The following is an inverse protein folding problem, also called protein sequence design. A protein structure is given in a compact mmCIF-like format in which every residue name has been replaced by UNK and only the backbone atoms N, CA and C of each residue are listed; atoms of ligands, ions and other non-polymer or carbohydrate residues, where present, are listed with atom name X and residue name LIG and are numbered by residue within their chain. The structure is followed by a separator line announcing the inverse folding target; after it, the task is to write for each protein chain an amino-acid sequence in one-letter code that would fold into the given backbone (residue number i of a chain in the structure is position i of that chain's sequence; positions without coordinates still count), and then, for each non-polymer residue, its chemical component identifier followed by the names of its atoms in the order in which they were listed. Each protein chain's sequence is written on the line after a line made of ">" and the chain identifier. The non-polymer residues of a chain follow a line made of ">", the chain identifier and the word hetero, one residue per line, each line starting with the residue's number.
data_IF_216042508793
#
_entry.id   IF_216042508793
#
_cell.length_a   1.000
_cell.length_b   1.000
_cell.length_c   1.000
_cell.angle_alpha   90.00
_cell.angle_beta   90.00
_cell.angle_gamma   90.00
#
_symmetry.space_group_name_H-M   'P 1'
#
loop_
_entity.id
_entity.type
_entity.pdbx_description
1 polymer ?
#
# COMPACT_ATOMS: atom_id res chain seq x y z
N UNK A 1 -7.77 -23.43 3.31
CA UNK A 1 -6.78 -22.39 3.76
C UNK A 1 -6.38 -21.54 3.18
N UNK A 2 -5.37 -22.25 2.50
CA UNK A 2 -4.59 -21.28 1.91
C UNK A 2 -4.44 -20.66 0.76
N UNK A 3 -6.26 -20.70 -0.19
CA UNK A 3 -6.44 -19.67 -1.00
C UNK A 3 -7.32 -18.46 -0.40
N UNK A 4 -7.10 -18.47 1.16
CA UNK A 4 -7.97 -16.92 1.80
C UNK A 4 -6.50 -15.82 1.75
N UNK A 5 -5.59 -16.46 1.84
CA UNK A 5 -4.22 -15.36 2.37
C UNK A 5 -3.53 -14.83 0.50
N UNK A 6 -4.62 -15.08 -0.61
CA UNK A 6 -3.52 -14.83 -1.85
C UNK A 6 -3.98 -13.33 -1.27
N UNK A 7 -2.92 -12.36 -2.39
CA UNK A 7 -3.15 -11.09 -2.54
C UNK A 7 -4.00 -10.53 -3.90
N UNK A 8 -4.84 -10.03 -3.52
CA UNK A 8 -5.53 -9.77 -5.24
C UNK A 8 -4.56 -8.70 -6.01
N UNK A 9 -4.73 -9.70 -7.77
CA UNK A 9 -3.84 -8.69 -8.64
C UNK A 9 -3.66 -7.14 -8.36
N UNK A 10 -4.77 -6.47 -8.12
CA UNK A 10 -4.83 -5.70 -7.95
C UNK A 10 -3.73 -4.20 -6.83
N UNK A 11 -3.97 -5.64 -5.20
CA UNK A 11 -2.91 -4.84 -4.30
C UNK A 11 -1.94 -4.85 -4.89
N UNK A 12 -1.17 -6.12 -5.26
CA UNK A 12 0.41 -6.33 -5.71
C UNK A 12 0.74 -5.38 -6.57
N UNK A 13 -0.09 -4.65 -7.80
CA UNK A 13 0.10 -3.95 -8.73
C UNK A 13 0.22 -2.26 -8.03
N UNK A 14 -0.91 -2.34 -7.37
CA UNK A 14 -0.59 -0.91 -6.22
C UNK A 14 0.30 -0.86 -5.51
N UNK A 15 0.83 -2.14 -4.91
CA UNK A 15 2.39 -2.03 -3.98
C UNK A 15 3.33 -2.08 -4.80
N UNK A 16 3.58 -2.62 -5.53
CA UNK A 16 4.63 -2.56 -7.01
C UNK A 16 4.70 -1.09 -7.37
N UNK A 17 3.50 -0.28 -8.05
CA UNK A 17 3.70 1.06 -7.90
C UNK A 17 4.34 2.06 -7.17
N UNK A 18 3.55 2.06 -5.72
CA UNK A 18 4.36 2.52 -4.75
C UNK A 18 5.12 2.33 -4.17
N UNK A 19 6.16 1.51 -4.35
CA UNK A 19 7.35 0.62 -3.95
C UNK A 19 8.31 1.77 -5.38
N UNK A 20 7.91 1.35 -6.85
CA UNK A 20 9.21 2.46 -7.58
C UNK A 20 9.05 3.56 -7.72
N UNK A 21 7.72 4.55 -6.97
CA UNK A 21 7.73 5.73 -6.81
C UNK A 21 8.72 6.22 -5.70
N UNK A 22 8.81 5.49 -4.15
CA UNK A 22 9.41 5.14 -3.18
C UNK A 22 10.71 5.15 -3.50
N UNK A 23 11.43 4.20 -4.16
CA UNK A 23 12.65 4.07 -4.37
C UNK A 23 12.86 5.41 -5.35
N UNK A 24 12.41 5.58 -6.04
CA UNK A 24 13.01 6.91 -7.03
C UNK A 24 12.70 7.89 -5.99
N UNK A 25 11.78 8.40 -5.40
CA UNK A 25 11.71 9.57 -4.60
C UNK A 25 12.57 10.03 -3.67
N UNK A 26 13.21 8.61 -2.76
CA UNK A 26 13.65 8.50 -1.51
C UNK A 26 15.46 8.69 -2.14
N UNK A 27 16.00 7.88 -3.65
CA UNK A 27 16.97 8.19 -4.28
C UNK A 27 17.24 9.84 -5.41
N UNK A 28 16.39 10.35 -5.38
CA UNK A 28 16.04 11.69 -6.29
C UNK A 28 17.31 12.64 -6.19
N UNK A 29 17.52 12.96 -4.50
CA UNK A 29 18.60 13.61 -4.73
C UNK A 29 20.05 12.72 -5.12
N UNK A 30 20.65 11.81 -5.32
CA UNK A 30 21.72 10.87 -6.06
C UNK A 30 21.31 10.74 -7.34
N UNK A 31 20.42 10.45 -7.95
CA UNK A 31 19.87 10.80 -9.37
C UNK A 31 20.05 12.21 -9.63
N UNK A 32 19.50 13.15 -8.99
CA UNK A 32 19.91 14.23 -9.49
C UNK A 32 21.36 14.82 -9.66
N UNK A 33 21.98 14.39 -8.96
CA UNK A 33 23.49 14.85 -8.30
C UNK A 33 24.42 14.02 -9.93
N UNK A 34 24.28 12.83 -10.18
CA UNK A 34 24.41 12.01 -11.13
C UNK A 34 23.95 12.85 -12.66
N UNK A 35 23.08 13.32 -12.96
CA UNK A 35 22.55 14.44 -14.11
C UNK A 35 23.22 15.19 -13.92
N UNK A 36 23.37 16.28 -13.15
CA UNK A 36 23.72 17.07 -12.94
C UNK A 36 25.41 17.37 -13.09
N UNK A 37 26.49 16.01 -13.66
CA UNK A 37 27.73 15.77 -13.08
C UNK A 37 27.47 15.61 -15.02
N UNK A 38 26.58 14.33 -15.50
CA UNK A 38 26.71 14.22 -16.85
C UNK A 38 26.24 15.38 -17.57
N UNK A 39 25.75 16.35 -17.28
CA UNK A 39 25.26 17.35 -18.28
C UNK A 39 26.28 18.53 -18.04
N UNK A 40 27.55 17.66 -17.59
CA UNK A 40 28.93 19.17 -16.94
C UNK A 40 28.85 20.51 -16.33
N UNK A 41 27.60 20.56 -15.58
CA UNK A 41 27.17 21.57 -14.17
C UNK A 41 27.13 21.06 -12.63
N UNK A 42 28.43 20.24 -12.46
CA UNK A 42 28.39 19.79 -11.29
C UNK A 42 28.60 20.88 -9.98
N UNK A 43 27.33 21.36 -9.52
CA UNK A 43 27.09 22.22 -8.21
C UNK A 43 27.44 21.62 -7.02
N UNK A 44 28.05 20.81 -6.97
CA UNK A 44 29.32 20.54 -5.83
C UNK A 44 29.54 18.75 -6.05
N UNK A 45 30.51 18.66 -5.81
CA UNK A 45 31.27 17.11 -4.72
C UNK A 45 31.35 15.51 -5.66
N UNK A 46 31.92 14.67 -5.17
CA UNK A 46 32.51 13.40 -5.98
C UNK A 46 31.05 13.09 -6.77
N UNK A 47 31.07 12.45 -7.86
CA UNK A 47 29.91 11.56 -8.12
C UNK A 47 29.74 10.23 -7.68
N UNK A 48 28.54 10.64 -7.33
CA UNK A 48 28.37 8.77 -7.17
C UNK A 48 28.27 7.58 -7.68
N UNK A 49 29.15 7.03 -6.88
CA UNK A 49 30.02 5.71 -7.91
C UNK A 49 28.28 4.78 -8.50
N UNK A 50 28.25 4.68 -10.26
CA UNK A 50 26.67 4.30 -10.63
C UNK A 50 26.34 3.00 -9.84
N UNK A 51 27.27 2.05 -9.51
CA UNK A 51 26.87 0.82 -8.65
C UNK A 51 26.17 1.31 -7.34
N UNK A 52 26.65 2.08 -6.27
CA UNK A 52 26.14 1.87 -5.26
C UNK A 52 24.35 2.98 -5.58
N UNK A 53 24.28 3.48 -6.91
CA UNK A 53 22.88 4.22 -7.11
C UNK A 53 21.81 3.26 -7.68
N UNK A 54 22.11 2.29 -8.13
CA UNK A 54 21.41 0.93 -8.64
C UNK A 54 20.99 0.24 -7.65
N UNK A 55 22.28 0.03 -6.60
CA UNK A 55 22.05 -1.26 -5.95
C UNK A 55 21.08 -0.01 -4.75
N UNK A 56 21.10 1.09 -3.91
CA UNK A 56 19.99 1.63 -3.46
C UNK A 56 19.19 1.90 -4.19
N UNK A 57 18.99 2.20 -4.96
CA UNK A 57 17.40 1.90 -5.90
C UNK A 57 16.70 0.55 -6.11
N UNK A 58 17.48 -0.42 -6.40
CA UNK A 58 16.97 -2.11 -6.49
C UNK A 58 17.04 -1.95 -4.59
N UNK A 59 17.47 -1.89 -4.05
CA UNK A 59 17.32 -1.99 -2.57
C UNK A 59 16.15 -0.95 -1.85
N UNK A 60 15.71 0.12 -1.88
CA UNK A 60 14.23 0.50 -1.57
C UNK A 60 13.35 0.40 -2.08
N UNK A 61 13.19 -0.26 -3.49
CA UNK A 61 11.91 -1.18 -4.52
C UNK A 61 11.77 -2.35 -3.24
N UNK A 62 12.97 -3.41 -3.35
CA UNK A 62 12.40 -4.82 -2.85
C UNK A 62 12.04 -4.35 -0.89
N UNK A 63 12.83 -3.51 -0.13
CA UNK A 63 12.14 -3.38 0.85
C UNK A 63 10.84 -2.71 1.07
N UNK A 64 10.77 -1.42 0.39
CA UNK A 64 9.33 -1.22 0.54
C UNK A 64 8.21 -2.26 0.42
N UNK A 65 8.60 -3.19 -1.07
CA UNK A 65 7.66 -3.81 -1.55
C UNK A 65 7.49 -5.32 -0.80
N UNK A 66 8.77 -5.46 0.06
CA UNK A 66 8.73 -6.65 0.99
C UNK A 66 7.49 -6.40 2.30
N UNK A 67 7.74 -5.00 2.58
CA UNK A 67 7.04 -3.76 3.79
C UNK A 67 5.67 -4.10 3.77
N UNK A 68 5.24 -3.59 2.09
CA UNK A 68 3.83 -3.92 1.38
C UNK A 68 3.40 -5.07 1.41
N UNK A 69 3.70 -5.85 0.86
CA UNK A 69 3.07 -7.59 1.03
C UNK A 69 2.85 -7.80 2.42
N UNK A 70 4.40 -8.06 3.47
CA UNK A 70 3.83 -8.34 4.84
C UNK A 70 2.90 -7.69 5.53
N UNK A 71 2.79 -6.67 5.11
CA UNK A 71 1.88 -5.39 5.92
C UNK A 71 0.32 -6.05 5.46
N UNK A 72 0.12 -6.47 4.40
CA UNK A 72 -0.77 -7.02 3.85
C UNK A 72 -1.29 -8.55 4.04
N UNK A 73 -0.32 -9.15 4.32
CA UNK A 73 -0.43 -10.44 4.71
C UNK A 73 -0.91 -10.54 5.97
N UNK A 74 -0.26 -9.80 7.25
CA UNK A 74 -0.13 -10.29 8.51
C UNK A 74 -1.64 -9.14 8.78
N UNK A 75 -2.33 -8.53 8.28
CA UNK A 75 -3.42 -7.68 8.33
C UNK A 75 -4.34 -9.30 8.04
N UNK A 76 -4.54 -9.55 7.10
CA UNK A 76 -5.54 -10.56 6.07
C UNK A 76 -5.55 -11.96 7.26
N UNK A 77 -3.86 -12.35 7.71
CA UNK A 77 -4.06 -13.31 9.02
C UNK A 77 -4.36 -12.53 10.54
N UNK A 78 -4.64 -11.29 10.93
CA UNK A 78 -4.89 -10.93 11.91
C UNK A 78 -6.29 -10.78 11.76
N UNK A 79 -7.15 -10.64 11.09
CA UNK A 79 -8.61 -10.49 10.74
C UNK A 79 -8.79 -11.94 11.20
N UNK A 80 -8.19 -13.30 10.54
CA UNK A 80 -8.38 -14.52 10.78
C UNK A 80 -8.41 -14.88 12.59
N UNK A 81 -7.17 -14.83 13.16
CA UNK A 81 -6.87 -15.12 13.95
C UNK A 81 -7.59 -14.07 15.39
N UNK A 82 -7.40 -12.86 15.12
CA UNK A 82 -8.85 -11.76 16.11
C UNK A 82 -9.46 -10.92 15.40
N UNK A 83 -10.43 -11.62 14.88
CA UNK A 83 -11.67 -11.40 14.51
C UNK A 83 -12.54 -10.02 15.06
N UNK A 84 -12.55 -10.30 16.44
CA UNK A 84 -13.31 -9.09 17.24
C UNK A 84 -12.10 -8.32 18.37
N UNK A 85 -10.85 -8.32 17.82
CA UNK A 85 -9.94 -7.99 18.83
C UNK A 85 -9.02 -6.67 17.71
N UNK A 86 -9.69 -5.73 17.09
CA UNK A 86 -8.98 -4.65 16.46
C UNK A 86 -7.16 -4.50 16.51
N UNK A 87 -7.19 -4.28 17.90
CA UNK A 87 -5.42 -3.88 18.51
C UNK A 87 -4.60 -4.91 18.26
N UNK A 88 -5.26 -6.29 18.64
CA UNK A 88 -4.42 -7.38 18.28
C UNK A 88 -3.81 -7.05 16.88
N UNK A 89 -4.55 -7.09 16.09
CA UNK A 89 -4.47 -7.32 14.51
C UNK A 89 -3.77 -6.01 14.26
N UNK A 90 -3.71 -5.12 14.75
CA UNK A 90 -2.79 -3.89 14.26
C UNK A 90 -1.34 -3.75 14.92
N UNK A 91 -1.55 -4.36 16.35
CA UNK A 91 -0.08 -4.96 16.96
C UNK A 91 0.84 -5.72 16.31
N UNK A 92 0.45 -7.06 15.60
CA UNK A 92 0.71 -7.97 14.80
C UNK A 92 1.45 -7.63 14.22
N UNK A 93 0.85 -6.44 12.86
CA UNK A 93 0.78 -5.95 12.25
C UNK A 93 2.53 -5.32 12.33
N UNK A 94 2.65 -4.02 13.26
CA UNK A 94 3.34 -3.28 13.98
C UNK A 94 4.54 -3.94 14.04
N UNK A 95 4.45 -5.29 15.18
CA UNK A 95 5.66 -6.03 15.30
C UNK A 95 6.26 -6.68 14.29
N UNK A 96 5.60 -7.50 13.23
CA UNK A 96 5.95 -8.08 12.32
C UNK A 96 6.78 -7.07 10.69
N UNK A 97 5.76 -5.86 11.17
CA UNK A 97 6.31 -5.05 9.92
C UNK A 97 7.94 -4.09 10.86
N UNK A 98 7.93 -4.09 11.91
CA UNK A 98 9.02 -3.32 13.00
C UNK A 98 10.48 -4.18 12.53
N UNK A 99 9.98 -5.49 13.40
CA UNK A 99 11.17 -6.62 12.60
C UNK A 99 11.51 -7.03 11.53
N UNK A 100 11.12 -6.28 10.82
CA UNK A 100 11.77 -6.83 9.19
C UNK A 100 12.22 -5.71 8.83
N UNK A 101 11.60 -4.54 8.80
CA UNK A 101 12.25 -3.36 8.56
C UNK A 101 13.74 -2.90 9.46
N UNK A 102 13.86 -3.44 10.43
CA UNK A 102 15.15 -3.91 11.45
C UNK A 102 16.22 -4.52 10.75
N UNK A 103 15.41 -5.77 10.51
CA UNK A 103 16.53 -6.80 9.74
C UNK A 103 17.03 -6.58 8.18
N UNK A 104 15.77 -5.64 7.60
CA UNK A 104 16.71 -5.50 6.60
C UNK A 104 17.56 -3.99 6.27
N UNK A 105 17.41 -3.13 7.24
CA UNK A 105 18.27 -2.23 7.75
C UNK A 105 19.56 -2.71 8.12
N UNK A 106 19.79 -3.87 8.85
CA UNK A 106 20.64 -4.54 9.06
C UNK A 106 21.34 -5.27 8.21
N UNK A 107 20.88 -5.74 7.32
CA UNK A 107 21.34 -6.74 6.02
C UNK A 107 21.68 -6.05 4.96
N UNK A 108 21.02 -4.58 5.02
CA UNK A 108 22.08 -3.80 3.29
C UNK A 108 23.17 -3.98 3.18
N UNK A 109 23.84 -2.90 4.38
CA UNK A 109 25.36 -3.27 4.29
C UNK A 109 25.89 -4.69 4.07
N UNK A 110 25.64 -6.07 4.70
CA UNK A 110 26.54 -7.11 4.76
C UNK A 110 26.05 -7.62 3.12
N UNK A 111 24.86 -7.19 2.30
CA UNK A 111 24.40 -7.80 0.75
C UNK A 111 25.31 -6.79 0.36
N UNK A 112 25.21 -5.67 0.19
CA UNK A 112 26.30 -4.55 -0.28
C UNK A 112 27.70 -5.17 -0.43
N UNK A 113 28.28 -5.20 0.64
CA UNK A 113 29.23 -5.85 1.01
C UNK A 113 29.54 -7.27 0.02
N UNK A 114 28.61 -8.36 0.16
CA UNK A 114 28.79 -9.56 -0.38
C UNK A 114 28.76 -9.82 -1.72
N UNK A 115 27.70 -8.76 -2.25
CA UNK A 115 27.81 -8.90 -3.54
C UNK A 115 28.93 -8.02 -4.68
N UNK A 116 29.23 -6.46 -3.94
CA UNK A 116 30.10 -6.25 -4.67
C UNK A 116 31.45 -6.08 -4.41
N UNK A 117 32.16 -6.69 -3.05
CA UNK A 117 33.16 -7.56 -2.72
C UNK A 117 33.90 -8.82 -2.95
N UNK A 118 32.44 -9.42 -2.14
CA UNK A 118 33.59 -10.82 -2.58
C UNK A 118 32.94 -11.92 -3.66
N UNK A 119 31.57 -11.24 -4.54
CA UNK A 119 31.27 -11.88 -5.83
C UNK A 119 31.82 -10.95 -7.04
N UNK A 120 32.27 -10.48 -7.13
CA UNK A 120 32.74 -9.20 -8.20
C UNK A 120 34.06 -8.98 -7.96
N UNK A 121 34.67 -9.33 -6.93
CA UNK A 121 35.97 -9.07 -6.81
C UNK A 121 36.80 -7.81 -7.24
N UNK A 122 35.89 -7.19 -6.34
CA UNK A 122 36.30 -5.47 -6.39
C UNK A 122 36.92 -5.43 -5.16
N UNK A 123 38.27 -4.20 -5.28
CA UNK A 123 38.58 -3.36 -3.97
C UNK A 123 37.76 -2.25 -3.69
N UNK A 124 36.30 -3.07 -3.30
CA UNK A 124 34.94 -2.11 -2.24
C UNK A 124 36.05 -1.45 -1.09
N UNK A 125 35.36 -0.45 -0.48
CA UNK A 125 36.10 -0.61 1.06
C UNK A 125 35.73 -1.18 1.68
N UNK A 126 36.65 -2.00 2.60
CA UNK A 126 36.55 -3.17 3.34
C UNK A 126 35.42 -2.75 4.50
N UNK A 127 34.61 -3.89 4.72
CA UNK A 127 33.53 -4.11 5.70
C UNK A 127 33.69 -3.06 6.98
N UNK A 128 33.39 -1.63 7.14
CA UNK A 128 33.91 -1.00 8.32
C UNK A 128 33.21 -1.38 9.57
N UNK A 129 32.27 -2.81 9.53
CA UNK A 129 31.32 -2.96 11.07
C UNK A 129 32.19 -3.42 11.66
N UNK A 130 33.17 -3.88 11.42
CA UNK A 130 34.82 -4.18 12.94
C UNK A 130 35.76 -2.76 12.85
N UNK A 131 35.59 -1.94 12.05
CA UNK A 131 36.23 -0.79 12.40
C UNK A 131 35.42 0.56 13.20
N UNK A 132 34.50 0.52 12.34
CA UNK A 132 33.06 0.98 13.19
C UNK A 132 33.65 1.90 14.56
N UNK A 133 33.53 0.48 15.51
CA UNK A 133 33.34 0.50 16.94
C UNK A 133 34.32 0.64 17.55
N UNK A 134 35.60 0.34 16.86
CA UNK A 134 37.17 0.45 17.18
C UNK A 134 37.10 2.16 16.98
N UNK A 135 36.78 3.00 16.08
CA UNK A 135 36.97 4.10 15.63
C UNK A 135 36.16 5.59 15.82
N UNK A 136 34.95 4.89 16.71
CA UNK A 136 34.67 5.78 17.99
C UNK A 136 35.48 6.25 18.79
N UNK A 137 35.99 5.55 19.42
CA UNK A 137 36.91 5.73 20.14
C UNK A 137 38.14 6.10 20.26
N UNK A 138 38.76 6.18 19.12
CA UNK A 138 40.04 7.21 17.89
C UNK A 138 39.63 8.19 16.92
N UNK A 139 38.22 8.58 16.78
CA UNK A 139 37.62 9.03 16.03
C UNK A 139 38.58 10.92 16.26
N UNK A 140 38.86 11.06 17.49
CA UNK A 140 38.99 12.75 17.67
C UNK A 140 40.55 12.73 17.07
N UNK A 141 41.50 11.43 17.58
CA UNK A 141 43.09 11.77 17.05
C UNK A 141 43.15 11.39 15.58
N UNK A 142 42.26 10.58 14.88
CA UNK A 142 42.28 10.16 13.58
C UNK A 142 42.36 11.74 12.86
N UNK A 143 41.29 12.22 13.36
CA UNK A 143 40.39 13.72 12.16
C UNK A 143 41.88 14.64 12.25
N UNK A 144 42.46 14.66 13.62
CA UNK A 144 43.86 15.58 13.63
C UNK A 144 45.07 15.07 12.93
N UNK A 145 45.21 14.05 12.63
CA UNK A 145 46.04 12.69 11.68
C UNK A 145 46.08 13.02 10.18
N UNK A 146 44.86 13.08 9.57
CA UNK A 146 44.51 13.50 8.31
C UNK A 146 44.69 14.43 7.71
N UNK A 147 44.09 15.81 8.68
CA UNK A 147 43.83 17.41 8.12
C UNK A 147 45.44 17.53 8.16
N UNK A 148 46.80 16.77 9.13
CA UNK A 148 47.78 17.15 9.18
C UNK A 148 48.72 16.32 8.06
N UNK A 149 48.71 15.45 7.46
CA UNK A 149 49.02 14.98 6.00
C UNK A 149 48.39 15.65 4.74
N UNK A 150 46.74 16.09 4.82
CA UNK A 150 46.79 16.66 3.72
C UNK A 150 47.19 17.83 3.76
N UNK A 151 47.71 18.39 4.50
CA UNK A 151 48.81 19.24 4.87
C UNK A 151 50.11 19.12 4.46
N UNK A 152 50.72 18.29 4.02
CA UNK A 152 51.74 17.86 3.90
C UNK A 152 51.97 17.38 2.34
N UNK A 153 50.53 17.20 1.33
CA UNK A 153 50.48 16.85 0.15
C UNK A 153 51.12 14.92 0.24
N UNK A 154 50.54 14.58 1.50
CA UNK A 154 51.01 12.63 1.34
C UNK A 154 49.42 11.95 1.15
N UNK A 155 49.42 11.26 0.17
CA UNK A 155 48.11 10.69 -0.01
C UNK A 155 47.58 10.16 0.62
N UNK A 156 46.17 10.56 1.09
CA UNK A 156 45.27 10.09 1.87
C UNK A 156 44.26 9.10 1.59
N UNK A 157 44.33 7.92 2.25
CA UNK A 157 43.33 6.58 1.55
C UNK A 157 42.21 7.23 1.20
N UNK A 158 41.33 6.74 0.16
CA UNK A 158 39.84 7.13 0.33
C UNK A 158 39.63 6.97 1.25
N UNK A 159 38.19 7.67 1.87
CA UNK A 159 37.66 7.67 3.34
C UNK A 159 36.82 6.39 2.96
N UNK A 160 36.72 5.68 3.75
CA UNK A 160 35.85 5.00 4.08
C UNK A 160 34.43 5.06 3.97
N UNK A 161 33.93 4.14 3.20
CA UNK A 161 32.35 4.47 3.29
C UNK A 161 32.09 4.43 4.19
N UNK A 162 31.29 5.61 5.03
CA UNK A 162 30.72 5.42 6.06
C UNK A 162 29.18 5.33 5.50
N UNK A 163 28.09 4.55 6.26
CA UNK A 163 26.81 5.09 6.09
C UNK A 163 26.12 6.36 6.66
N UNK A 164 25.90 7.22 5.55
CA UNK A 164 25.35 8.09 5.72
C UNK A 164 23.80 8.40 6.65
N UNK A 165 24.10 8.90 7.93
CA UNK A 165 22.77 9.12 8.75
C UNK A 165 21.37 9.07 7.92
N UNK A 166 21.75 10.00 7.05
CA UNK A 166 20.86 9.80 5.60
C UNK A 166 20.00 8.25 5.64
N UNK A 167 20.86 7.45 5.45
CA UNK A 167 20.45 5.62 5.49
C UNK A 167 19.36 5.40 6.29
N UNK A 168 19.77 5.92 7.53
CA UNK A 168 18.50 5.58 9.07
C UNK A 168 17.51 6.29 8.65
N UNK A 169 17.57 7.74 8.48
CA UNK A 169 16.05 8.44 7.96
C UNK A 169 15.13 7.95 6.37
N UNK A 170 15.78 7.90 5.87
CA UNK A 170 15.43 7.17 4.51
C UNK A 170 14.72 6.06 4.63
N UNK A 171 15.28 5.18 5.20
CA UNK A 171 14.64 3.49 6.31
C UNK A 171 13.66 4.14 6.65
N UNK A 172 13.89 5.17 7.74
CA UNK A 172 12.12 5.27 8.68
C UNK A 172 11.57 6.04 7.65
N UNK A 173 11.75 6.67 7.20
CA UNK A 173 10.64 7.56 5.96
C UNK A 173 10.10 6.72 5.05
N UNK A 174 10.55 5.19 4.59
CA UNK A 174 9.68 4.23 3.73
C UNK A 174 8.96 3.54 4.36
N UNK A 175 10.13 3.52 5.48
CA UNK A 175 8.77 2.29 6.31
C UNK A 175 7.61 3.20 6.65
N UNK A 176 7.96 4.59 7.44
CA UNK A 176 6.51 5.30 7.89
C UNK A 176 5.60 5.57 6.49
N UNK A 177 5.59 6.03 5.50
CA UNK A 177 5.46 5.98 4.05
C UNK A 177 4.20 5.03 3.85
N UNK A 178 5.13 3.54 3.46
CA UNK A 178 4.71 2.54 3.18
C UNK A 178 2.86 2.29 4.51
N UNK A 179 3.46 2.35 5.80
CA UNK A 179 2.66 1.86 6.68
C UNK A 179 1.44 2.48 6.43
N UNK A 180 1.68 4.23 6.64
CA UNK A 180 0.62 5.02 5.70
C UNK A 180 -0.39 4.63 5.00
N UNK A 181 0.38 4.06 3.88
CA UNK A 181 -0.30 4.01 2.44
C UNK A 181 -0.90 2.56 2.45
N UNK A 182 -0.48 1.93 3.04
CA UNK A 182 -1.70 0.51 3.70
C UNK A 182 -2.68 0.96 4.20
N UNK A 183 -2.72 1.88 5.47
CA UNK A 183 -3.83 2.10 6.31
C UNK A 183 -4.79 2.72 5.06
N UNK A 184 -4.40 4.02 4.90
CA UNK A 184 -5.10 4.48 3.74
C UNK A 184 -5.95 4.04 2.33
N UNK A 185 -4.89 2.78 1.51
CA UNK A 185 -5.64 1.90 0.92
C UNK A 185 -7.23 1.23 1.69
N UNK A 186 -6.71 0.38 2.59
CA UNK A 186 -7.72 -0.44 3.32
C UNK A 186 -8.81 0.60 3.54
N UNK A 187 -8.46 1.70 4.19
CA UNK A 187 -9.79 2.77 4.37
C UNK A 187 -10.93 3.33 2.94
N UNK A 188 -10.07 3.39 2.26
CA UNK A 188 -10.64 3.37 1.17
C UNK A 188 -11.35 1.99 0.47
N UNK A 189 -10.63 0.92 0.74
CA UNK A 189 -11.54 -0.18 0.61
C UNK A 189 -12.71 -0.06 1.23
N UNK A 190 -12.07 -0.47 2.34
CA UNK A 190 -13.69 -0.05 3.52
C UNK A 190 -14.56 0.80 3.44
N UNK A 191 -14.28 2.08 2.94
CA UNK A 191 -15.71 2.80 2.43
C UNK A 191 -16.15 2.59 1.30
N UNK A 192 -15.54 2.10 0.14
CA UNK A 192 -16.02 1.63 -0.70
C UNK A 192 -17.30 0.09 -0.90
N UNK A 193 -16.34 -0.76 0.18
CA UNK A 193 -17.72 -1.65 0.33
C UNK A 193 -19.07 -1.28 1.02
N UNK A 194 -18.68 -0.18 2.17
CA UNK A 194 -19.96 0.11 3.27
C UNK A 194 -20.74 0.78 1.97
N UNK A 195 -19.74 1.78 1.05
CA UNK A 195 -21.21 2.10 0.04
C UNK A 195 -21.93 1.59 -1.16
N UNK A 196 -20.97 -0.13 -1.58
CA UNK A 196 -22.27 -0.84 -1.61
C UNK A 196 -22.80 -1.85 -1.43
N UNK A 197 -22.79 -1.83 0.35
CA UNK A 197 -23.93 -2.37 0.93
C UNK A 197 -25.23 -1.73 1.44
N UNK A 198 -24.59 0.24 0.98
CA UNK A 198 -25.41 0.99 1.20
C UNK A 198 -26.65 1.00 0.04
N UNK A 199 -25.98 0.75 -0.57
CA UNK A 199 -26.98 0.80 -2.55
C UNK A 199 -27.37 -0.65 -2.61
N UNK A 200 -26.79 -1.35 -1.97
CA UNK A 200 -27.96 -2.63 -2.51
C UNK A 200 -29.17 -2.76 -1.05
N UNK A 201 -28.71 -2.56 0.01
CA UNK A 201 -29.82 -2.16 1.69
C UNK A 201 -31.05 -1.10 0.86
N UNK A 202 -30.31 -0.32 -0.10
CA UNK A 202 -31.40 1.24 -0.76
C UNK A 202 -32.39 0.35 -1.74
N UNK A 203 -31.74 -0.48 -2.39
CA UNK A 203 -32.22 -1.23 -3.89
C UNK A 203 -33.38 -1.81 -2.63
N UNK A 204 -32.66 -2.94 -1.93
CA UNK A 204 -33.59 -4.15 -1.17
C UNK A 204 -35.17 -3.75 -0.71
N UNK A 205 -34.64 -2.27 -0.02
CA UNK A 205 -35.43 -1.50 0.74
C UNK A 205 -36.97 -1.15 -0.32
N UNK A 206 -36.51 -0.33 -1.43
CA UNK A 206 -37.30 0.16 -2.60
C UNK A 206 -38.33 -1.07 -2.77
N UNK A 207 -37.95 -2.24 -2.79
CA UNK A 207 -38.04 -3.74 -3.63
C UNK A 207 -39.35 -3.84 -3.22
N UNK A 208 -39.11 -4.70 -1.44
CA UNK A 208 -39.61 -4.58 -0.57
C UNK A 208 -40.85 -3.44 -0.35
N UNK A 209 -40.95 -2.10 -0.25
CA UNK A 209 -41.83 -1.36 -0.23
C UNK A 209 -42.64 -1.34 -1.46
N UNK A 210 -42.12 -1.18 -2.73
CA UNK A 210 -42.70 -1.68 -3.88
C UNK A 210 -43.72 -3.22 -4.28
N UNK A 211 -43.12 -4.05 -3.88
CA UNK A 211 -43.45 -5.60 -3.39
C UNK A 211 -45.16 -5.41 -2.53
N UNK A 212 -44.58 -4.51 -1.72
CA UNK A 212 -45.64 -4.40 -0.37
C UNK A 212 -46.64 -3.45 -1.08
N UNK A 213 -47.14 -2.07 -1.60
CA UNK A 213 -47.80 -1.37 -2.21
C UNK A 213 -48.65 -2.31 -3.52
N UNK A 214 -47.11 -3.22 -4.29
CA UNK A 214 -48.36 -3.94 -4.99
C UNK A 214 -49.11 -5.42 -4.38
N UNK A 215 -48.70 -5.87 -3.29
CA UNK A 215 -49.28 -7.09 -2.55
C UNK A 215 -50.60 -6.03 -2.00
N UNK A 216 -50.80 -4.77 -1.79
CA UNK A 216 -51.96 -3.93 -1.60
C UNK A 216 -53.40 -4.25 -2.79
N UNK A 217 -52.50 -4.06 -4.09
CA UNK A 217 -53.62 -4.40 -5.22
C UNK A 217 -53.87 -5.55 -4.91
N UNK A 218 -55.00 -6.19 -4.59
CA UNK A 218 -55.64 -7.68 -4.56
C UNK A 218 -55.89 -8.00 -6.04
N UNK A 219 -54.83 -8.70 -6.33
CA UNK A 219 -54.73 -8.95 -8.14
C UNK A 219 -55.96 -9.82 -8.55
N UNK A 220 -56.38 -10.83 -7.67
CA UNK A 220 -57.76 -11.48 -7.43
C UNK A 220 -58.84 -10.72 -7.75
N UNK A 221 -58.98 -9.90 -6.73
CA UNK A 221 -60.33 -9.05 -7.04
C UNK A 221 -60.32 -8.47 -7.93
N UNK A 222 -59.01 -7.65 -8.53
CA UNK A 222 -58.87 -7.05 -10.15
C UNK A 222 -59.59 -8.11 -11.02
N UNK A 223 -58.97 -9.17 -11.33
CA UNK A 223 -59.36 -10.06 -11.87
C UNK A 223 -61.06 -10.30 -12.11
N UNK A 224 -60.94 -10.88 -10.81
CA UNK A 224 -62.69 -10.97 -10.89
C UNK A 224 -63.89 -9.85 -11.04
N UNK A 225 -63.30 -8.79 -10.91
CA UNK A 225 -64.22 -7.29 -10.83
C UNK A 225 -64.11 -7.13 -12.61
N UNK A 226 -63.18 -6.99 -13.47
CA UNK A 226 -62.79 -7.29 -14.65
C UNK A 226 -63.79 -8.35 -15.18
N UNK A 227 -63.72 -9.24 -14.68
CA UNK A 227 -64.49 -11.12 -15.42
C UNK A 227 -66.06 -10.69 -15.18
N UNK A 228 -66.37 -10.09 -14.08
CA UNK A 228 -67.40 -9.45 -13.98
C UNK A 228 -68.40 -8.66 -14.77
N UNK A 229 -67.70 -7.69 -14.62
CA UNK A 229 -67.87 -6.19 -15.67
C UNK A 229 -67.93 -6.84 -17.00
N UNK A 230 -66.81 -8.19 -17.76
CA UNK A 230 -67.28 -8.30 -19.07
C UNK A 230 -68.57 -9.55 -19.28
N UNK A 231 -68.89 -10.37 -17.43
CA UNK A 231 -69.91 -11.04 -17.65
C UNK A 231 -71.44 -10.06 -18.34
N UNK A 232 -71.30 -8.81 -17.65
CA UNK A 232 -72.70 -8.22 -17.93
C UNK A 232 -72.59 -7.08 -19.11
N UNK A 233 -71.54 -6.84 -19.38
CA UNK A 233 -71.05 -6.40 -21.12
C UNK A 233 -71.46 -7.14 -21.96
N UNK A 234 -71.50 -8.54 -21.51
CA UNK A 234 -71.50 -9.63 -22.84
C UNK A 234 -73.32 -9.94 -22.64
N UNK A 235 -74.18 -9.79 -21.20
CA UNK A 235 -75.47 -10.06 -21.26
C UNK A 235 -76.03 -8.39 -21.73
N UNK A 236 -75.50 -7.64 -22.14
CA UNK A 236 -76.16 -6.61 -22.66
C UNK A 236 -77.30 -5.70 -21.67
N UNK A 237 -76.72 -5.94 -20.32
CA UNK A 237 -77.86 -5.18 -19.58
C UNK A 237 -77.09 -3.77 -19.16
N UNK A 238 -76.67 -2.58 -19.60
CA UNK A 238 -76.64 -1.53 -19.24
C UNK A 238 -76.63 -0.75 -18.27
N UNK A 239 -77.36 -0.72 -17.89
CA UNK A 239 -77.51 -0.21 -16.39
C UNK A 239 -77.01 -0.84 -15.19
N UNK A 240 -77.00 -2.26 -15.48
CA UNK A 240 -76.44 -3.20 -14.49
C UNK A 240 -74.74 -2.60 -14.55
N UNK A 241 -74.31 -2.71 -15.73
CA UNK A 241 -72.87 -2.14 -15.93
C UNK A 241 -72.60 -0.97 -15.92
N UNK A 242 -73.31 0.22 -15.57
CA UNK A 242 -72.60 1.50 -15.05
C UNK A 242 -72.89 1.24 -13.38
N UNK A 243 -73.68 0.62 -13.01
CA UNK A 243 -73.90 0.50 -11.75
C UNK A 243 -72.53 -0.45 -11.06
N UNK A 244 -72.06 -1.08 -11.73
CA UNK A 244 -71.16 -2.21 -11.16
C UNK A 244 -69.94 -1.38 -11.62
N UNK A 245 -69.72 -0.51 -12.74
CA UNK A 245 -68.80 0.49 -12.93
C UNK A 245 -68.44 1.13 -11.65
N UNK A 246 -69.28 2.01 -11.55
CA UNK A 246 -69.86 3.45 -10.00
C UNK A 246 -69.28 2.15 -8.51
N UNK A 247 -69.86 1.41 -8.27
CA UNK A 247 -69.01 0.81 -7.24
C UNK A 247 -67.55 0.14 -7.50
N UNK A 248 -67.29 -0.24 -8.65
CA UNK A 248 -65.62 -0.45 -8.52
C UNK A 248 -65.46 0.48 -8.36
N UNK A 249 -65.40 2.20 -8.97
CA UNK A 249 -64.82 3.23 -8.49
C UNK A 249 -64.54 3.63 -7.23
N UNK A 250 -65.29 3.58 -6.31
CA UNK A 250 -65.51 3.67 -4.91
C UNK A 250 -64.89 2.83 -3.90
N UNK A 251 -64.13 1.81 -4.41
CA UNK A 251 -63.49 1.09 -3.83
C UNK A 251 -61.72 1.43 -3.86
#
# INVERSE_FOLDING_TARGET
>A
GLSMLQLKRNDLLIGFTISVLLSIFVNFALLMRKYEFETGNPSMGIQPPDRTMYYLLIWFFVFSFILFIVNSLMYKLGDKLFRRKEYKRVLLVCVTCISIAYGMFHLSPVLYTAIFVEWLGEDGPQPATQDIMIRIDRGRMATQTIRSAERRGIPVPPKPFTVPNSFMTEHLFVFLTVMLSSVLIRLLSSKQQMKLEYEQLKTEKLQNSYNALMGQINPHFFFNSLNGLNALIQSGEKQQTLAYLDELSNV
#
